data_IF_105920937660
#
_entry.id   IF_105920937660
#
_cell.length_a   1.000
_cell.length_b   1.000
_cell.length_c   1.000
_cell.angle_alpha   90.00
_cell.angle_beta   90.00
_cell.angle_gamma   90.00
#
_symmetry.space_group_name_H-M   'P 1'
#
loop_
_entity.id
_entity.type
_entity.pdbx_description
1 polymer ?
#
# COMPACT_ATOMS: atom_id res chain seq x y z
N UNK A 1 6.41 15.38 13.11
CA UNK A 1 6.59 14.37 11.57
C UNK A 1 5.76 13.30 11.10
N UNK A 2 5.32 13.15 10.39
CA UNK A 2 4.52 12.76 9.29
C UNK A 2 4.68 10.96 9.14
N UNK A 3 3.38 10.12 9.89
CA UNK A 3 3.73 9.01 8.97
C UNK A 3 2.64 8.71 7.91
N UNK A 4 2.97 7.26 6.67
CA UNK A 4 2.31 7.38 6.17
C UNK A 4 2.04 5.37 5.95
N UNK A 5 0.87 5.13 6.54
CA UNK A 5 0.50 3.61 6.54
C UNK A 5 0.22 3.11 5.26
N UNK A 6 0.66 2.41 4.61
CA UNK A 6 0.59 1.72 3.36
C UNK A 6 -0.20 0.12 3.86
N UNK A 7 -1.84 0.15 4.16
CA UNK A 7 -2.24 -0.85 4.53
C UNK A 7 -2.71 -1.56 3.28
N UNK A 8 -2.56 -2.83 2.94
CA UNK A 8 -2.90 -3.72 2.00
C UNK A 8 -3.81 -5.17 2.00
N UNK A 9 -5.02 -4.65 2.90
CA UNK A 9 -6.35 -5.25 3.61
C UNK A 9 -5.06 -7.06 4.05
N UNK A 10 -3.94 -7.22 4.57
CA UNK A 10 -3.25 -7.90 4.96
C UNK A 10 -2.93 -7.68 6.55
N UNK A 11 -3.42 -8.85 7.09
CA UNK A 11 -2.95 -9.12 8.91
C UNK A 11 -1.76 -8.15 8.94
N UNK A 12 -0.22 -8.43 8.42
CA UNK A 12 0.65 -8.06 8.97
C UNK A 12 0.64 -6.21 8.69
N UNK A 13 0.19 -5.36 7.75
CA UNK A 13 -0.63 -4.86 7.67
C UNK A 13 -0.75 -3.75 8.49
N UNK A 14 -1.85 -4.66 8.74
CA UNK A 14 -3.54 -4.00 9.77
C UNK A 14 -2.84 -4.07 10.83
N UNK A 15 -1.67 -5.05 11.62
CA UNK A 15 -1.39 -4.45 13.02
C UNK A 15 -0.09 -3.38 13.00
N UNK A 16 0.67 -3.90 11.95
CA UNK A 16 1.61 -2.78 11.92
C UNK A 16 1.48 -1.11 12.13
N UNK A 17 0.18 -1.00 11.29
CA UNK A 17 -0.45 0.46 11.16
C UNK A 17 -1.17 0.86 12.44
N UNK A 18 -1.93 -0.39 13.05
CA UNK A 18 -2.63 -0.17 14.60
C UNK A 18 -1.58 -0.39 15.75
N UNK A 19 -0.15 -0.72 15.70
CA UNK A 19 0.88 -0.61 16.59
C UNK A 19 1.31 1.29 16.78
N UNK A 20 1.07 1.68 15.29
CA UNK A 20 1.93 2.73 14.89
C UNK A 20 0.37 4.15 15.65
N UNK A 21 -0.87 3.97 15.21
CA UNK A 21 -1.60 4.39 15.56
C UNK A 21 -1.77 4.21 17.21
N UNK A 22 -1.63 3.12 18.00
CA UNK A 22 -1.46 3.26 18.99
C UNK A 22 -0.63 3.70 19.87
N UNK A 23 0.88 3.95 19.31
CA UNK A 23 1.77 4.91 19.96
C UNK A 23 1.34 6.51 19.90
N UNK A 24 0.72 6.67 19.52
CA UNK A 24 0.39 8.14 19.08
C UNK A 24 0.84 8.98 17.48
N UNK A 25 1.08 8.02 17.04
CA UNK A 25 2.27 8.56 15.94
C UNK A 25 0.62 9.65 14.75
N UNK A 26 1.32 10.33 14.01
CA UNK A 26 0.43 10.91 13.34
C UNK A 26 0.63 10.43 11.68
N UNK A 27 -0.72 8.98 11.94
CA UNK A 27 -0.14 8.41 10.85
C UNK A 27 -1.67 8.81 9.92
N UNK A 28 -1.41 8.89 8.35
CA UNK A 28 -2.29 8.75 7.50
C UNK A 28 -2.54 7.25 6.57
N UNK A 29 -3.65 6.93 6.50
CA UNK A 29 -3.37 5.77 5.92
C UNK A 29 -4.20 5.65 4.31
N UNK A 30 -3.37 4.77 3.92
CA UNK A 30 -3.90 5.12 2.19
C UNK A 30 -3.49 2.83 1.96
N UNK A 31 -4.71 2.95 1.17
CA UNK A 31 -5.17 1.44 0.26
C UNK A 31 -5.22 1.93 -1.12
N UNK A 32 -4.44 1.17 -1.55
CA UNK A 32 -3.80 1.11 -3.37
C UNK A 32 -5.09 0.01 -3.72
N UNK A 33 -5.94 0.37 -4.48
CA UNK A 33 -6.88 -0.67 -5.13
C UNK A 33 -6.09 -0.55 -6.58
N UNK A 34 -6.38 -2.19 -6.84
CA UNK A 34 -5.70 -2.51 -7.94
C UNK A 34 -6.83 -3.13 -9.18
N UNK A 35 -7.96 -2.95 -8.69
CA UNK A 35 -9.51 -3.43 -9.17
C UNK A 35 -9.19 -4.98 -9.38
N UNK A 36 -8.86 -6.11 -8.54
CA UNK A 36 -8.52 -7.33 -8.66
C UNK A 36 -8.84 -8.16 -7.33
N UNK A 37 -9.05 -6.97 -6.10
CA UNK A 37 -9.05 -7.73 -4.99
C UNK A 37 -10.08 -8.73 -4.56
N UNK A 38 -10.05 -9.34 -3.40
CA UNK A 38 -10.93 -10.09 -3.22
C UNK A 38 -12.12 -9.25 -2.57
N UNK A 39 -13.60 -9.75 -2.82
CA UNK A 39 -14.41 -9.39 -2.46
C UNK A 39 -14.55 -8.66 -1.13
N UNK A 40 -14.29 -9.60 0.28
CA UNK A 40 -14.17 -9.47 1.48
C UNK A 40 -13.18 -8.04 1.40
N UNK A 41 -12.36 -8.15 0.84
CA UNK A 41 -11.27 -6.87 1.35
C UNK A 41 -12.10 -5.28 1.74
N UNK A 42 -13.40 -5.08 1.03
CA UNK A 42 -14.23 -3.82 1.60
C UNK A 42 -14.60 -3.81 2.93
N UNK A 43 -14.78 -5.22 3.43
CA UNK A 43 -15.47 -5.50 4.81
C UNK A 43 -14.16 -5.09 5.99
N UNK A 44 -13.10 -6.00 5.27
CA UNK A 44 -12.07 -5.54 6.06
C UNK A 44 -11.21 -4.40 6.30
N UNK A 45 -11.53 -3.71 5.05
CA UNK A 45 -11.04 -1.97 5.37
C UNK A 45 -11.97 -1.82 6.86
N UNK A 46 -13.33 -1.39 6.47
CA UNK A 46 -14.68 -1.12 7.14
C UNK A 46 -14.39 -1.52 8.76
N UNK A 47 -13.65 -2.79 8.96
CA UNK A 47 -13.63 -3.11 9.87
C UNK A 47 -12.40 -2.71 10.78
N UNK A 48 -10.73 -3.26 9.66
CA UNK A 48 -9.97 -2.03 10.69
C UNK A 48 -10.15 -0.43 10.87
N UNK A 49 -10.98 0.73 10.42
CA UNK A 49 -11.24 1.96 10.38
C UNK A 49 -11.61 1.86 11.74
N UNK A 50 -13.00 0.33 12.27
CA UNK A 50 -13.62 0.98 13.72
C UNK A 50 -12.37 0.44 14.55
N UNK A 51 -11.18 -0.32 14.15
CA UNK A 51 -10.15 -0.57 15.04
C UNK A 51 -9.65 0.25 15.60
N UNK A 52 -8.90 0.94 13.99
CA UNK A 52 -7.87 1.86 14.25
C UNK A 52 -8.52 3.18 14.54
N UNK A 53 -9.71 4.00 14.88
CA UNK A 53 -10.34 4.44 15.10
C UNK A 53 -9.86 6.02 14.10
N UNK A 54 -9.92 5.47 12.72
CA UNK A 54 -9.27 6.41 11.43
C UNK A 54 -9.75 5.86 10.44
N UNK A 55 -10.26 6.68 9.20
CA UNK A 55 -10.53 6.59 8.03
C UNK A 55 -8.95 6.11 7.37
N UNK A 56 -9.66 4.99 6.27
CA UNK A 56 -8.06 4.70 5.63
C UNK A 56 -8.45 5.02 4.17
N UNK A 57 -7.53 6.08 3.43
CA UNK A 57 -7.89 6.60 2.11
C UNK A 57 -8.21 5.51 0.88
N UNK A 58 -8.89 5.61 0.25
CA UNK A 58 -8.69 4.37 -0.95
C UNK A 58 -8.62 4.96 -2.02
N UNK A 59 -7.29 4.85 -2.88
CA UNK A 59 -6.94 5.43 -4.00
C UNK A 59 -6.89 4.52 -4.98
N UNK A 60 -6.99 4.52 -6.35
CA UNK A 60 -6.09 3.89 -7.53
C UNK A 60 -6.00 4.71 -8.40
N UNK A 61 -4.91 4.03 -9.03
CA UNK A 61 -4.28 4.64 -10.53
C UNK A 61 -5.19 5.42 -11.48
N UNK A 62 -5.23 6.71 -11.60
CA UNK A 62 -5.84 7.11 -12.54
C UNK A 62 -5.91 6.72 -14.49
N UNK A 63 -4.99 6.43 -14.54
CA UNK A 63 -4.85 5.94 -16.33
C UNK A 63 -5.02 4.35 -16.07
N UNK A 64 -5.39 3.51 -14.90
CA UNK A 64 -5.75 1.80 -14.90
C UNK A 64 -6.47 1.69 -14.15
N UNK A 65 -7.69 1.17 -14.59
CA UNK A 65 -8.83 0.90 -13.82
C UNK A 65 -8.32 -0.89 -13.25
N UNK A 66 -7.66 -1.99 -13.67
CA UNK A 66 -7.43 -2.99 -13.30
C UNK A 66 -5.88 -3.61 -13.81
N UNK A 67 -5.85 -4.93 -13.41
CA UNK A 67 -4.41 -5.75 -14.11
C UNK A 67 -4.79 -6.16 -15.48
N UNK A 68 -6.36 -5.74 -15.94
CA UNK A 68 -6.33 -6.17 -17.09
C UNK A 68 -6.05 -4.79 -18.23
N UNK A 69 -6.53 -3.80 -17.43
CA UNK A 69 -5.90 -3.19 -18.37
C UNK A 69 -4.52 -2.43 -18.32
N UNK A 70 -3.83 -3.05 -17.76
CA UNK A 70 -2.55 -3.32 -17.44
C UNK A 70 -1.47 -3.99 -18.71
N UNK A 71 -2.35 -5.26 -18.77
CA UNK A 71 -2.44 -6.08 -19.45
C UNK A 71 -2.73 -5.72 -21.10
N UNK A 72 -3.00 -5.15 -21.63
CA UNK A 72 -3.96 -4.68 -22.66
C UNK A 72 -3.15 -3.60 -23.38
N UNK A 73 -1.95 -2.70 -22.18
CA UNK A 73 -1.04 -1.73 -22.79
C UNK A 73 0.08 -2.10 -22.62
N UNK A 74 0.41 -2.86 -21.62
CA UNK A 74 1.73 -3.26 -21.41
C UNK A 74 1.80 -5.05 -21.04
N UNK A 75 3.01 -5.45 -21.02
CA UNK A 75 3.05 -7.11 -20.54
C UNK A 75 3.18 -7.42 -19.25
N UNK A 76 2.75 -8.53 -18.57
CA UNK A 76 2.14 -8.62 -17.16
C UNK A 76 3.48 -8.65 -16.56
N UNK A 77 4.70 -9.38 -16.71
CA UNK A 77 6.01 -9.50 -16.65
C UNK A 77 7.09 -9.24 -17.23
N UNK A 78 7.71 -8.74 -17.04
CA UNK A 78 9.09 -8.11 -18.05
C UNK A 78 10.23 -8.30 -17.83
N UNK A 79 11.77 -8.40 -18.14
CA UNK A 79 12.98 -8.27 -17.07
C UNK A 79 13.08 -6.92 -16.54
N UNK A 80 12.18 -6.19 -16.70
CA UNK A 80 12.55 -4.98 -15.93
C UNK A 80 11.34 -4.48 -14.80
N UNK A 81 10.52 -5.77 -14.47
CA UNK A 81 9.37 -6.39 -13.50
C UNK A 81 8.00 -6.05 -14.29
N UNK A 82 7.16 -5.87 -12.56
CA UNK A 82 5.79 -6.69 -13.27
C UNK A 82 5.21 -5.28 -13.22
N UNK A 83 4.47 -4.79 -14.68
CA UNK A 83 3.74 -3.58 -14.97
C UNK A 83 2.68 -3.81 -13.91
N UNK A 84 1.75 -4.30 -14.03
CA UNK A 84 0.87 -4.73 -12.37
C UNK A 84 1.15 -3.69 -11.57
N UNK A 85 2.71 -4.09 -10.90
CA UNK A 85 2.44 -3.45 -9.78
C UNK A 85 3.32 -1.62 -9.79
N UNK A 86 4.25 -2.04 -10.97
CA UNK A 86 4.16 -0.31 -11.67
C UNK A 86 3.25 0.68 -11.15
N UNK A 87 2.27 0.02 -12.73
CA UNK A 87 1.21 1.28 -12.30
C UNK A 87 -0.01 1.42 -11.72
N UNK A 88 -0.38 0.16 -11.14
CA UNK A 88 -1.17 0.04 -10.05
C UNK A 88 -1.11 -0.21 -8.61
N UNK A 89 0.11 0.15 -7.79
CA UNK A 89 0.58 0.32 -6.82
C UNK A 89 1.65 1.40 -6.83
N UNK A 90 2.75 1.29 -7.44
CA UNK A 90 4.35 2.06 -7.23
C UNK A 90 4.21 3.29 -7.84
N UNK A 91 3.29 3.67 -8.74
CA UNK A 91 3.06 5.00 -9.68
C UNK A 91 1.98 5.72 -8.66
N UNK A 92 1.03 5.08 -8.29
CA UNK A 92 -0.25 5.74 -7.63
C UNK A 92 0.63 6.38 -6.33
N UNK A 93 1.27 5.37 -5.28
CA UNK A 93 2.37 5.53 -4.45
C UNK A 93 3.04 7.26 -4.83
N UNK A 94 3.77 7.24 -6.08
CA UNK A 94 5.13 8.15 -6.18
C UNK A 94 4.63 9.29 -6.98
N UNK A 95 3.17 9.30 -7.70
CA UNK A 95 3.23 10.31 -8.54
C UNK A 95 1.85 10.78 -7.78
N UNK A 96 0.54 9.97 -6.99
CA UNK A 96 -0.51 10.36 -6.59
C UNK A 96 -0.72 10.61 -5.30
N UNK A 97 -0.02 10.28 -4.34
CA UNK A 97 -0.19 10.24 -2.89
C UNK A 97 1.69 11.30 -2.28
N UNK A 98 2.37 10.59 -2.59
CA UNK A 98 3.80 11.06 -2.02
C UNK A 98 3.94 13.02 -2.26
N UNK A 99 4.02 13.34 -3.65
CA UNK A 99 3.64 14.40 -3.43
C UNK A 99 2.74 15.84 -2.73
N UNK A 100 1.96 15.07 -2.09
CA UNK A 100 1.09 15.70 -0.91
C UNK A 100 1.97 15.80 0.38
N UNK A 101 3.05 15.24 0.53
CA UNK A 101 3.90 14.81 1.35
C UNK A 101 5.60 15.13 1.45
N UNK A 102 5.68 15.76 2.86
CA UNK A 102 7.45 16.01 2.78
C UNK A 102 8.68 15.11 2.46
N UNK A 103 9.34 15.14 2.02
CA UNK A 103 10.48 14.16 1.77
C UNK A 103 11.07 13.22 2.69
N UNK A 104 10.98 13.49 4.12
CA UNK A 104 11.12 12.93 5.27
C UNK A 104 10.27 12.18 6.17
N UNK A 105 9.20 11.86 4.97
CA UNK A 105 7.66 10.97 5.79
C UNK A 105 8.13 9.36 5.76
N UNK A 106 7.87 9.16 6.91
CA UNK A 106 7.90 7.91 7.62
C UNK A 106 7.20 6.73 7.18
N UNK A 107 7.12 6.05 5.92
CA UNK A 107 6.23 4.97 5.99
C UNK A 107 6.23 3.83 6.67
N UNK A 108 5.37 3.56 7.33
CA UNK A 108 4.78 1.99 7.82
C UNK A 108 4.29 1.22 6.85
N UNK A 109 5.12 -0.53 6.52
CA UNK A 109 4.95 -1.17 6.10
C UNK A 109 4.76 -2.81 6.91
N UNK A 110 4.03 -3.50 6.40
CA UNK A 110 3.77 -4.53 7.03
C UNK A 110 4.81 -6.22 6.28
N UNK A 111 5.17 -6.78 7.21
CA UNK A 111 6.25 -7.69 6.52
C UNK A 111 5.61 -9.21 7.69
N UNK A 112 6.01 -10.02 7.08
CA UNK A 112 5.66 -11.41 7.83
C UNK A 112 7.33 -11.56 8.32
N UNK A 113 7.17 -12.03 9.27
CA UNK A 113 8.55 -12.95 10.20
C UNK A 113 9.26 -14.09 9.88
N UNK A 114 9.10 -13.65 8.05
CA UNK A 114 10.06 -14.59 7.12
C UNK A 114 11.36 -14.30 6.63
N UNK A 115 12.35 -14.86 5.70
CA UNK A 115 13.99 -14.93 5.08
C UNK A 115 13.22 -14.21 4.11
N UNK A 116 12.00 -14.68 3.03
CA UNK A 116 11.34 -13.87 1.94
C UNK A 116 10.99 -12.07 2.34
N UNK A 117 10.98 -12.37 3.13
CA UNK A 117 10.04 -11.32 3.45
C UNK A 117 10.75 -10.16 4.50
N UNK A 118 12.08 -10.45 5.33
CA UNK A 118 13.32 -9.96 5.48
C UNK A 118 14.05 -9.30 4.67
N UNK A 119 13.85 -9.93 3.15
CA UNK A 119 14.98 -9.48 1.94
C UNK A 119 13.84 -8.64 1.08
N UNK A 120 13.01 -8.66 1.30
CA UNK A 120 11.68 -7.87 0.53
C UNK A 120 12.10 -6.23 1.06
N UNK A 121 12.03 -6.44 2.88
CA UNK A 121 11.52 -5.09 3.68
C UNK A 121 13.09 -4.57 3.37
N UNK A 122 14.32 -5.15 3.43
CA UNK A 122 15.65 -4.68 2.75
C UNK A 122 15.65 -3.82 1.73
N UNK A 123 14.87 -4.34 0.43
CA UNK A 123 14.81 -3.93 -0.71
C UNK A 123 13.93 -2.33 -0.36
N UNK A 124 13.34 -2.74 -0.05
CA UNK A 124 12.20 -1.13 0.25
C UNK A 124 13.38 -0.19 1.25
N UNK A 125 13.94 -0.29 1.77
CA UNK A 125 15.44 0.73 2.55
C UNK A 125 16.25 1.35 1.76
N UNK A 126 16.54 0.29 0.40
CA UNK A 126 17.18 1.09 -0.95
C UNK A 126 16.64 1.40 -1.44
N UNK A 127 15.27 1.85 -1.64
CA UNK A 127 14.72 3.04 -2.82
C UNK A 127 14.88 4.02 -2.25
#
# INVERSE_FOLDING_TARGET
MKYLGWFSCGVTSAVACKIAIDEGLDVDLFYIETGAEHPDNHRFIMDCQKWFGKNIMQVRNHKFSCPLDVARKELFNTPYGAPCTKYLKKEVRQKQIMPAYPDDVIHILGFEYTKHEANRALRWKEQ
#
